data_IF_645011733779
#
_entry.id   IF_645011733779
#
_cell.length_a   1.000
_cell.length_b   1.000
_cell.length_c   1.000
_cell.angle_alpha   90.00
_cell.angle_beta   90.00
_cell.angle_gamma   90.00
#
_symmetry.space_group_name_H-M   'P 1'
#
loop_
_entity.id
_entity.type
_entity.pdbx_description
1 polymer ?
#
# COMPACT_ATOMS: atom_id res chain seq x y z
N UNK A 1 -4.60 17.35 -15.12
CA UNK A 1 -4.13 16.25 -14.32
C UNK A 1 -2.95 16.73 -12.97
N UNK A 2 -3.36 15.77 -11.77
CA UNK A 2 -2.46 16.01 -10.61
C UNK A 2 -0.83 15.86 -10.70
N UNK A 3 -0.21 16.91 -10.48
CA UNK A 3 1.37 16.42 -10.15
C UNK A 3 1.62 15.29 -9.24
N UNK A 4 0.48 14.72 -8.35
CA UNK A 4 0.91 14.03 -7.35
C UNK A 4 0.39 12.56 -7.45
N UNK A 5 0.22 12.28 -8.50
CA UNK A 5 0.44 10.90 -8.85
C UNK A 5 1.99 9.95 -8.36
N UNK A 6 1.84 9.66 -7.48
CA UNK A 6 2.92 8.70 -7.06
C UNK A 6 3.49 8.01 -8.14
N UNK A 7 5.00 8.40 -8.74
CA UNK A 7 5.13 7.41 -9.85
C UNK A 7 5.16 5.91 -9.04
N UNK A 8 4.77 4.53 -9.86
CA UNK A 8 5.60 3.13 -9.14
C UNK A 8 6.81 3.56 -9.31
N UNK A 9 7.57 4.20 -8.55
CA UNK A 9 8.95 4.20 -8.81
C UNK A 9 9.48 3.56 -7.52
N UNK A 10 10.00 2.29 -6.86
CA UNK A 10 10.58 2.46 -5.66
C UNK A 10 11.65 3.88 -5.61
N UNK A 11 11.72 4.28 -4.33
CA UNK A 11 12.54 6.04 -3.81
C UNK A 11 13.98 5.04 -4.53
N UNK A 12 14.40 6.28 -5.94
CA UNK A 12 16.03 6.21 -6.32
C UNK A 12 16.43 6.19 -5.35
N UNK A 13 16.45 6.38 -4.15
CA UNK A 13 17.61 6.49 -3.22
C UNK A 13 17.06 5.01 -2.03
N UNK A 14 17.81 4.06 -2.00
CA UNK A 14 17.99 2.71 -1.32
C UNK A 14 18.14 3.32 -0.03
N UNK A 15 17.26 2.71 1.23
CA UNK A 15 17.47 2.81 2.48
C UNK A 15 18.97 2.90 2.74
N UNK A 16 19.24 3.91 4.12
CA UNK A 16 20.74 4.04 4.62
C UNK A 16 20.60 2.94 5.58
N UNK A 17 19.67 2.05 6.05
CA UNK A 17 19.79 1.14 7.16
C UNK A 17 19.66 -0.41 6.65
N UNK A 18 20.25 -1.42 7.23
CA UNK A 18 20.70 -2.56 7.01
C UNK A 18 19.07 -3.11 6.49
N UNK A 19 18.74 -3.86 5.61
CA UNK A 19 17.23 -4.85 5.22
C UNK A 19 16.95 -5.38 6.72
N UNK A 20 17.59 -5.87 7.32
CA UNK A 20 17.28 -6.83 8.49
C UNK A 20 17.26 -5.80 9.19
N UNK A 21 17.54 -4.50 9.69
CA UNK A 21 16.61 -3.46 11.21
C UNK A 21 15.32 -3.05 10.60
N UNK A 22 14.63 -3.80 9.55
CA UNK A 22 13.35 -3.39 9.40
C UNK A 22 12.68 -4.58 9.83
N UNK A 23 11.26 -4.49 10.31
CA UNK A 23 11.08 -5.69 10.89
C UNK A 23 9.63 -6.14 9.35
N UNK A 24 9.19 -5.45 8.68
CA UNK A 24 8.37 -5.14 7.72
C UNK A 24 8.93 -4.20 6.49
N UNK A 25 8.40 -4.76 5.57
CA UNK A 25 8.51 -3.71 4.01
C UNK A 25 6.91 -3.93 3.28
N UNK A 26 6.61 -3.10 3.35
CA UNK A 26 5.18 -2.95 3.08
C UNK A 26 5.01 -2.08 1.54
N UNK A 27 4.14 -2.85 0.47
CA UNK A 27 4.12 -2.36 -1.08
C UNK A 27 2.39 -2.71 -1.23
N UNK A 28 1.80 -1.31 -1.75
CA UNK A 28 0.69 -1.85 -2.05
C UNK A 28 0.73 -1.67 -3.97
N UNK A 29 0.30 -2.32 -4.75
CA UNK A 29 0.10 -2.55 -5.92
C UNK A 29 -1.33 -2.43 -6.68
N UNK A 30 -0.93 -0.86 -7.59
CA UNK A 30 -1.97 -0.78 -7.85
C UNK A 30 -2.43 -1.57 -9.22
N UNK A 31 -3.42 -2.27 -9.48
CA UNK A 31 -3.72 -2.57 -11.14
C UNK A 31 -4.63 -1.84 -12.21
N UNK A 32 -3.80 -1.18 -13.04
CA UNK A 32 -5.00 -0.08 -13.75
C UNK A 32 -5.64 0.20 -13.05
N UNK A 33 -5.25 1.37 -12.50
CA UNK A 33 -6.17 2.20 -11.48
C UNK A 33 -7.61 1.65 -11.30
N UNK A 34 -7.57 0.56 -10.91
CA UNK A 34 -8.85 -0.53 -10.95
C UNK A 34 -8.79 -0.81 -9.40
N UNK A 35 -8.12 -1.68 -9.24
CA UNK A 35 -7.48 -2.30 -8.14
C UNK A 35 -6.65 -2.48 -7.47
N UNK A 36 -6.54 -2.80 -6.14
CA UNK A 36 -5.46 -2.34 -5.37
C UNK A 36 -5.23 -3.75 -4.48
N UNK A 37 -4.13 -4.41 -4.18
CA UNK A 37 -3.18 -5.37 -3.74
C UNK A 37 -2.37 -5.18 -2.89
N UNK A 38 -1.55 -6.32 -2.24
CA UNK A 38 -0.98 -6.00 -1.06
C UNK A 38 0.12 -6.88 -0.98
N UNK A 39 1.44 -6.36 -0.74
CA UNK A 39 3.32 -7.17 -0.89
C UNK A 39 3.72 -6.79 0.89
N UNK A 40 3.71 -7.61 1.58
CA UNK A 40 4.02 -7.71 3.21
C UNK A 40 5.22 -8.68 2.77
N UNK A 41 6.57 -8.21 2.91
CA UNK A 41 7.79 -8.97 3.22
C UNK A 41 8.21 -8.79 4.78
N UNK A 42 8.20 -9.65 5.50
CA UNK A 42 8.54 -9.92 6.75
C UNK A 42 9.80 -10.42 7.19
N UNK A 43 10.99 -9.60 7.52
CA UNK A 43 12.15 -9.97 8.23
C UNK A 43 12.33 -10.61 9.58
N UNK A 44 12.64 -11.60 9.56
CA UNK A 44 13.06 -12.44 10.65
C UNK A 44 14.36 -12.11 11.11
N UNK A 45 14.73 -12.55 12.56
CA UNK A 45 16.23 -13.02 13.01
C UNK A 45 16.80 -14.22 12.23
N UNK A 46 17.90 -13.34 12.14
CA UNK A 46 18.51 -14.34 11.59
C UNK A 46 18.86 -14.96 9.87
N UNK A 47 18.52 -13.37 8.80
CA UNK A 47 18.73 -13.74 7.51
C UNK A 47 17.46 -14.39 6.97
N UNK A 48 16.08 -14.29 7.83
CA UNK A 48 14.95 -14.86 6.89
C UNK A 48 14.26 -13.67 6.55
N UNK A 49 13.47 -14.19 5.45
CA UNK A 49 12.60 -13.43 4.73
C UNK A 49 11.03 -14.35 4.45
N UNK A 50 10.08 -13.39 4.75
CA UNK A 50 8.64 -14.30 4.11
C UNK A 50 7.95 -13.65 3.10
N UNK A 51 7.35 -13.77 2.00
CA UNK A 51 6.71 -12.53 1.38
C UNK A 51 5.51 -13.23 1.70
N UNK A 52 4.32 -11.90 1.86
CA UNK A 52 2.74 -12.34 1.88
C UNK A 52 2.22 -11.58 1.39
N UNK A 53 1.00 -12.41 0.42
CA UNK A 53 0.54 -11.37 -1.11
C UNK A 53 -0.86 -11.41 -0.77
N UNK A 54 -1.78 -10.30 -0.33
CA UNK A 54 -2.97 -10.24 0.07
C UNK A 54 -4.04 -9.55 -1.28
N UNK A 55 -5.25 -10.11 -1.93
CA UNK A 55 -5.89 -9.94 -2.50
C UNK A 55 -7.22 -9.51 -1.85
N UNK A 56 -7.83 -8.42 -1.88
CA UNK A 56 -9.31 -8.17 -1.04
C UNK A 56 -10.58 -8.93 -2.30
N UNK A 57 -10.18 -9.29 -3.16
CA UNK A 57 -10.82 -9.57 -4.37
C UNK A 57 -11.07 -11.17 -4.96
N UNK A 58 -9.65 -11.47 -4.36
CA UNK A 58 -9.23 -12.79 -4.58
C UNK A 58 -8.85 -13.32 -5.91
N UNK A 59 -8.90 -12.28 -7.01
CA UNK A 59 -9.21 -12.96 -8.51
C UNK A 59 -8.02 -13.36 -9.08
N UNK A 60 -8.14 -14.24 -9.69
CA UNK A 60 -6.96 -14.85 -10.33
C UNK A 60 -5.80 -13.84 -11.29
N UNK A 61 -6.45 -13.18 -12.32
CA UNK A 61 -5.38 -12.27 -13.05
C UNK A 61 -4.71 -11.09 -11.98
N UNK A 62 -4.87 -10.63 -10.47
CA UNK A 62 -4.15 -9.86 -9.69
C UNK A 62 -3.35 -10.53 -9.08
N UNK A 63 -3.60 -11.52 -8.61
CA UNK A 63 -2.35 -12.50 -8.07
C UNK A 63 -1.40 -12.56 -8.62
N UNK A 64 -1.56 -13.26 -10.20
CA UNK A 64 -0.47 -13.20 -11.34
C UNK A 64 0.48 -12.15 -10.89
N UNK A 65 -0.32 -11.14 -11.32
CA UNK A 65 0.66 -9.55 -11.36
C UNK A 65 1.03 -8.89 -10.02
N UNK A 66 0.18 -9.50 -9.14
CA UNK A 66 1.36 -9.00 -7.93
C UNK A 66 2.38 -9.58 -7.38
N UNK A 67 2.48 -11.36 -8.20
CA UNK A 67 3.50 -12.28 -8.01
C UNK A 67 4.75 -11.95 -9.06
N UNK A 68 4.54 -10.84 -10.15
CA UNK A 68 4.99 -10.43 -11.24
C UNK A 68 5.88 -9.53 -10.80
N UNK A 69 5.03 -8.35 -9.68
CA UNK A 69 5.80 -7.40 -9.05
C UNK A 69 6.68 -7.43 -8.13
N UNK A 70 6.39 -8.65 -7.39
CA UNK A 70 7.01 -8.44 -6.31
C UNK A 70 8.59 -9.91 -7.34
N UNK A 71 8.57 -10.68 -7.97
CA UNK A 71 9.38 -11.42 -8.55
C UNK A 71 10.41 -10.26 -9.73
N UNK A 72 9.49 -9.49 -10.54
CA UNK A 72 10.65 -9.19 -11.57
C UNK A 72 10.74 -7.30 -10.95
N UNK A 73 10.32 -6.84 -9.82
CA UNK A 73 10.50 -5.59 -9.29
C UNK A 73 11.59 -5.28 -7.52
N UNK A 74 10.42 -5.93 -6.96
CA UNK A 74 10.73 -5.84 -5.24
C UNK A 74 11.76 -6.75 -4.69
N UNK A 75 11.68 -7.71 -5.05
CA UNK A 75 12.94 -9.00 -4.67
C UNK A 75 14.13 -8.40 -5.21
N UNK A 76 14.41 -8.21 -6.50
CA UNK A 76 15.41 -8.06 -6.98
C UNK A 76 15.52 -6.27 -6.16
N UNK A 77 15.36 -5.51 -6.21
CA UNK A 77 15.57 -4.00 -4.99
C UNK A 77 15.87 -4.54 -3.45
N UNK A 78 15.45 -5.61 -3.23
CA UNK A 78 15.53 -6.04 -1.51
C UNK A 78 17.05 -6.46 -2.00
N UNK A 79 17.21 -7.58 -2.50
CA UNK A 79 18.80 -8.23 -3.07
C UNK A 79 19.58 -7.08 -3.35
N UNK A 80 19.38 -6.01 -4.03
CA UNK A 80 20.55 -4.99 -4.19
C UNK A 80 20.77 -4.23 -3.37
N UNK A 81 19.39 -4.33 -2.34
CA UNK A 81 19.62 -3.59 -1.15
C UNK A 81 20.45 -4.31 0.10
N UNK A 82 20.46 -5.03 0.11
CA UNK A 82 21.16 -5.99 1.30
C UNK A 82 22.64 -6.28 0.66
N UNK A 83 22.59 -6.41 -0.27
CA UNK A 83 24.29 -6.49 -0.79
C UNK A 83 24.78 -5.23 -0.64
N UNK A 84 24.12 -3.92 -0.95
CA UNK A 84 24.98 -2.64 -0.83
C UNK A 84 25.24 -2.43 0.65
N UNK A 85 24.73 -3.40 1.56
CA UNK A 85 24.90 -2.44 2.94
C UNK A 85 25.48 -4.20 3.79
N UNK A 86 25.76 -4.87 3.07
CA UNK A 86 26.14 -5.92 4.03
C UNK A 86 27.64 -6.16 4.48
N UNK A 87 27.90 -6.68 5.37
CA UNK A 87 29.20 -6.66 6.25
C UNK A 87 29.47 -8.14 6.48
N UNK A 88 30.86 -8.35 7.01
CA UNK A 88 31.57 -9.42 6.99
C UNK A 88 30.55 -9.77 9.08
N UNK A 89 29.92 -10.58 8.96
CA UNK A 89 29.24 -11.28 10.11
C UNK A 89 27.85 -11.03 10.32
N UNK A 90 27.49 -10.48 9.28
CA UNK A 90 25.87 -10.59 9.03
C UNK A 90 25.00 -11.86 8.13
N UNK A 91 23.70 -12.30 8.57
CA UNK A 91 23.41 -13.89 7.48
C UNK A 91 23.20 -13.49 6.22
N UNK A 92 23.46 -14.73 5.66
CA UNK A 92 23.41 -14.67 4.22
C UNK A 92 21.84 -14.41 3.61
N UNK A 93 21.83 -13.92 2.40
CA UNK A 93 20.48 -13.67 1.97
C UNK A 93 20.03 -15.10 1.48
N UNK A 94 18.78 -14.97 2.42
CA UNK A 94 17.89 -16.56 2.15
C UNK A 94 17.94 -16.67 0.84
N UNK A 95 18.43 -18.18 0.03
CA UNK A 95 18.08 -18.55 -1.14
C UNK A 95 16.53 -18.42 -1.42
N UNK A 96 15.83 -19.25 -0.61
CA UNK A 96 14.71 -18.84 -0.67
C UNK A 96 13.75 -18.03 0.08
N UNK A 97 12.97 -17.52 -0.35
CA UNK A 97 11.63 -16.65 -0.12
C UNK A 97 10.86 -17.36 0.15
N UNK A 98 9.85 -17.75 1.52
CA UNK A 98 8.71 -17.89 1.57
C UNK A 98 7.68 -17.31 1.04
N UNK A 99 6.98 -17.98 0.45
CA UNK A 99 5.81 -17.42 -0.12
C UNK A 99 4.40 -17.67 0.69
N UNK A 100 3.32 -16.59 0.86
CA UNK A 100 2.09 -17.11 1.73
C UNK A 100 0.97 -16.21 1.29
N UNK A 101 -0.25 -16.24 0.16
CA UNK A 101 -1.47 -15.80 0.24
C UNK A 101 -2.01 -15.90 1.14
N UNK A 102 -2.52 -14.45 1.26
CA UNK A 102 -3.54 -14.18 2.21
C UNK A 102 -5.03 -14.12 1.94
N UNK A 103 -5.45 -15.54 2.57
CA UNK A 103 -6.39 -15.38 1.87
C UNK A 103 -8.10 -14.92 2.55
N UNK A 104 -7.65 -14.61 3.18
CA UNK A 104 -9.04 -13.54 3.97
C UNK A 104 -8.37 -12.60 5.35
N UNK A 105 -9.21 -12.03 5.52
CA UNK A 105 -10.94 -11.41 4.83
C UNK A 105 -10.63 -10.92 3.57
N UNK A 106 -11.56 -11.00 2.62
CA UNK A 106 -12.47 -10.69 1.44
C UNK A 106 -13.23 -9.15 1.45
N UNK A 107 -13.16 -8.92 0.55
CA UNK A 107 -14.13 -7.26 0.69
C UNK A 107 -15.56 -8.14 0.56
N UNK A 108 -16.36 -7.16 1.21
CA UNK A 108 -18.04 -7.10 0.79
C UNK A 108 -18.54 -6.46 -0.92
N UNK A 109 -17.84 -5.88 -1.99
CA UNK A 109 -18.19 -5.44 -2.91
C UNK A 109 -16.87 -4.92 -3.77
N UNK A 110 -17.21 -4.31 -4.32
CA UNK A 110 -15.90 -4.20 -5.83
C UNK A 110 -14.95 -2.78 -5.68
N UNK A 111 -15.42 -2.14 -4.45
CA UNK A 111 -14.80 -0.70 -4.42
C UNK A 111 -13.97 -0.62 -2.91
N UNK A 112 -13.70 -1.67 -2.06
CA UNK A 112 -13.15 -1.63 -0.80
C UNK A 112 -11.66 -1.72 -0.70
N UNK A 113 -10.81 -2.28 -2.22
CA UNK A 113 -9.63 -2.99 -1.73
C UNK A 113 -8.61 -2.14 -1.53
N UNK A 114 -8.96 -0.90 -1.51
CA UNK A 114 -7.56 0.28 -1.30
C UNK A 114 -8.10 0.01 0.15
N UNK A 115 -9.00 0.52 0.75
CA UNK A 115 -9.20 -0.04 2.63
C UNK A 115 -9.26 -1.00 3.39
N UNK A 116 -9.06 -2.09 2.54
CA UNK A 116 -8.63 -3.45 3.44
C UNK A 116 -7.27 -3.68 2.83
N UNK A 117 -6.46 -3.63 1.99
CA UNK A 117 -5.02 -3.15 1.94
C UNK A 117 -4.36 -2.64 2.92
N UNK A 118 -4.81 -1.26 3.01
CA UNK A 118 -4.57 -0.78 4.55
C UNK A 118 -4.31 -1.04 5.38
N UNK A 119 -5.80 -1.50 5.99
CA UNK A 119 -6.21 -2.12 7.31
C UNK A 119 -5.58 -3.67 7.53
N UNK A 120 -5.26 -4.24 6.10
CA UNK A 120 -4.51 -5.60 6.66
C UNK A 120 -2.69 -5.51 7.05
N UNK A 121 -2.24 -4.34 5.72
CA UNK A 121 -1.03 -3.98 6.38
C UNK A 121 -1.12 -3.11 7.98
N UNK A 122 -1.97 -2.41 8.04
CA UNK A 122 -2.08 -2.09 9.74
C UNK A 122 -2.02 -3.48 10.79
N UNK A 123 -2.84 -4.38 10.51
CA UNK A 123 -2.93 -5.67 11.35
C UNK A 123 -1.11 -6.23 11.45
N UNK A 124 -0.54 -6.46 10.05
CA UNK A 124 1.18 -6.54 10.78
C UNK A 124 1.90 -6.09 11.39
N UNK A 125 1.44 -4.66 10.95
CA UNK A 125 2.37 -3.82 11.70
C UNK A 125 2.17 -3.58 13.25
N UNK A 126 0.95 -3.99 13.84
CA UNK A 126 0.13 -4.07 14.76
C UNK A 126 0.69 -5.77 15.61
N UNK A 127 1.33 -6.48 15.10
CA UNK A 127 1.44 -7.96 15.22
C UNK A 127 0.55 -8.66 15.03
N UNK A 128 -0.46 -8.21 14.87
CA UNK A 128 -1.79 -9.27 14.22
C UNK A 128 -1.67 -9.89 12.89
N UNK A 129 -1.22 -10.92 12.50
CA UNK A 129 -0.57 -11.35 11.26
C UNK A 129 -1.87 -11.64 10.32
N UNK A 130 -3.25 -10.64 10.72
CA UNK A 130 -4.55 -11.19 9.91
C UNK A 130 -5.46 -10.16 10.88
N UNK A 131 -6.56 -9.58 9.86
CA UNK A 131 -7.59 -9.47 10.42
C UNK A 131 -8.36 -10.33 11.15
N UNK A 132 -8.63 -9.98 12.58
CA UNK A 132 -9.61 -10.61 13.82
C UNK A 132 -10.83 -11.40 13.15
N UNK A 133 -11.22 -10.63 11.80
CA UNK A 133 -12.57 -11.35 11.36
C UNK A 133 -12.06 -11.62 10.02
N UNK A 134 -12.65 -13.18 10.09
CA UNK A 134 -13.08 -13.64 8.79
C UNK A 134 -13.41 -13.02 7.81
N UNK A 135 -15.03 -12.62 8.67
CA UNK A 135 -15.74 -12.01 7.28
C UNK A 135 -16.14 -10.42 7.80
N UNK A 136 -15.95 -9.75 6.54
CA UNK A 136 -15.84 -7.90 6.42
C UNK A 136 -16.93 -7.84 5.62
N UNK A 137 -17.85 -7.28 6.53
CA UNK A 137 -19.12 -6.28 5.76
C UNK A 137 -19.21 -4.63 5.45
N UNK A 138 -20.10 -4.51 4.94
CA UNK A 138 -19.96 -3.46 3.93
C UNK A 138 -20.31 -2.07 5.26
N UNK A 139 -21.19 -2.58 6.44
CA UNK A 139 -20.58 -1.97 7.73
C UNK A 139 -19.54 -1.45 8.32
N UNK A 140 -18.63 -2.59 8.70
CA UNK A 140 -17.06 -2.49 8.96
C UNK A 140 -16.62 -1.73 8.13
N UNK A 141 -16.26 -1.62 6.85
CA UNK A 141 -16.05 -0.95 5.67
C UNK A 141 -15.77 0.22 5.94
N UNK A 142 -17.30 0.92 6.15
CA UNK A 142 -17.98 2.40 6.61
C UNK A 142 -16.69 2.36 7.53
N UNK A 143 -16.76 2.04 8.67
CA UNK A 143 -16.45 2.32 10.28
C UNK A 143 -15.05 2.25 9.72
N UNK A 144 -13.81 0.97 9.10
CA UNK A 144 -12.72 1.13 8.64
C UNK A 144 -12.39 2.39 7.86
N UNK A 145 -13.37 3.44 7.07
CA UNK A 145 -13.11 4.37 6.11
C UNK A 145 -13.20 5.53 7.04
N UNK A 146 -14.41 5.26 8.21
CA UNK A 146 -14.50 6.64 8.89
C UNK A 146 -13.09 6.90 10.02
N UNK A 147 -12.68 5.30 10.57
CA UNK A 147 -11.17 5.79 11.38
C UNK A 147 -10.38 6.06 10.65
N UNK A 148 -9.98 5.72 9.42
CA UNK A 148 -8.80 6.27 8.23
C UNK A 148 -9.44 8.05 8.24
N UNK A 149 -10.61 8.02 7.94
CA UNK A 149 -10.90 9.73 8.06
C UNK A 149 -10.69 10.58 9.14
N UNK A 150 -10.93 10.13 10.12
CA UNK A 150 -10.16 10.59 11.56
C UNK A 150 -9.24 10.88 11.69
N UNK A 151 -8.40 10.01 11.40
CA UNK A 151 -6.66 10.02 11.65
C UNK A 151 -6.16 11.00 10.65
N UNK A 152 -6.51 10.76 9.48
CA UNK A 152 -6.36 12.34 8.49
C UNK A 152 -6.64 13.48 9.06
N UNK A 153 -7.83 13.56 9.06
CA UNK A 153 -8.14 14.68 9.92
C UNK A 153 -8.08 15.19 11.25
N UNK A 154 -7.85 14.50 12.07
CA UNK A 154 -7.61 14.98 13.22
C UNK A 154 -6.39 14.42 14.06
N UNK A 155 -5.34 13.70 13.13
CA UNK A 155 -4.28 13.18 13.81
C UNK A 155 -2.90 14.11 12.65
N UNK A 156 -3.61 14.70 11.87
CA UNK A 156 -2.18 15.54 11.04
C UNK A 156 -2.37 16.84 11.60
N UNK A 157 -0.88 17.16 11.36
CA UNK A 157 -0.75 18.05 11.90
C UNK A 157 -0.86 18.78 10.38
N UNK A 158 -1.58 19.88 10.26
CA UNK A 158 -1.89 20.97 8.92
C UNK A 158 -0.55 21.87 9.26
N UNK A 159 -0.07 21.74 8.64
CA UNK A 159 1.04 22.88 8.20
C UNK A 159 0.14 23.49 7.86
N UNK A 160 0.57 25.03 7.83
CA UNK A 160 0.01 26.36 7.02
C UNK A 160 0.65 26.38 5.93
N UNK A 161 -0.42 26.09 4.80
CA UNK A 161 -0.32 26.16 3.54
C UNK A 161 0.54 27.62 2.86
N UNK A 162 1.13 27.76 2.43
CA UNK A 162 1.74 29.10 1.76
C UNK A 162 0.62 29.77 1.09
N UNK A 163 0.17 31.35 1.35
CA UNK A 163 -0.96 31.98 0.33
C UNK A 163 -0.81 31.60 -0.75
N UNK A 164 0.13 31.28 -1.60
CA UNK A 164 0.17 30.58 -2.75
C UNK A 164 -0.19 29.01 -3.07
N UNK A 165 0.01 28.21 -2.52
CA UNK A 165 -0.70 26.89 -2.40
C UNK A 165 -1.86 27.05 -2.18
N UNK A 166 -2.80 27.97 -1.35
CA UNK A 166 -3.52 28.59 -0.80
C UNK A 166 -4.50 28.70 -1.97
N UNK A 167 -4.09 30.13 -2.71
CA UNK A 167 -4.47 30.26 -4.23
C UNK A 167 -4.75 28.72 -5.12
N UNK A 168 -3.77 28.31 -5.51
CA UNK A 168 -3.51 27.34 -6.41
C UNK A 168 -4.56 26.27 -5.43
N UNK A 169 -4.57 25.57 -4.58
CA UNK A 169 -5.62 24.94 -4.19
C UNK A 169 -7.03 25.28 -4.53
N UNK A 170 -7.35 26.82 -3.98
CA UNK A 170 -8.53 27.47 -4.48
C UNK A 170 -9.18 27.19 -5.95
N UNK A 171 -7.82 27.26 -6.98
CA UNK A 171 -8.41 27.46 -8.50
C UNK A 171 -8.86 25.98 -8.98
N UNK A 172 -7.52 25.24 -8.29
CA UNK A 172 -8.23 23.62 -8.33
C UNK A 172 -9.54 22.93 -8.60
N UNK A 173 -10.08 23.62 -7.08
CA UNK A 173 -11.22 23.78 -6.52
C UNK A 173 -12.63 24.29 -7.67
N UNK A 174 -12.23 24.97 -7.95
CA UNK A 174 -13.04 25.79 -8.63
C UNK A 174 -12.94 25.19 -10.39
N UNK A 175 -12.02 24.33 -10.31
CA UNK A 175 -11.71 23.81 -11.63
C UNK A 175 -12.67 22.35 -11.62
N UNK A 176 -12.53 21.67 -10.71
CA UNK A 176 -13.07 20.75 -10.42
C UNK A 176 -14.52 20.48 -10.43
N UNK A 177 -15.10 21.52 -9.43
CA UNK A 177 -16.50 22.06 -9.30
C UNK A 177 -16.77 22.39 -11.03
N UNK A 178 -16.29 23.05 -11.72
CA UNK A 178 -16.45 23.56 -13.06
C UNK A 178 -16.74 22.08 -14.02
N UNK A 179 -16.07 21.03 -13.57
CA UNK A 179 -16.10 19.45 -14.17
C UNK A 179 -17.02 19.17 -13.90
N UNK A 180 -17.36 18.81 -12.48
CA UNK A 180 -18.47 18.07 -12.33
C UNK A 180 -20.09 18.54 -12.29
N UNK A 181 -19.71 19.86 -12.10
CA UNK A 181 -21.52 20.68 -12.61
C UNK A 181 -21.44 20.66 -13.76
N UNK A 182 -20.52 20.47 -14.81
CA UNK A 182 -20.91 20.47 -15.79
C UNK A 182 -20.98 19.31 -16.57
N UNK A 183 -20.90 17.87 -16.27
CA UNK A 183 -20.83 16.66 -16.00
C UNK A 183 -22.57 16.81 -15.63
N UNK A 184 -23.10 17.04 -14.58
CA UNK A 184 -24.57 17.06 -14.25
C UNK A 184 -25.61 17.52 -15.11
N UNK A 185 -25.11 18.15 -15.87
CA UNK A 185 -25.89 18.97 -17.07
C UNK A 185 -25.72 18.57 -18.11
N UNK A 186 -25.85 17.35 -18.48
CA UNK A 186 -25.72 16.32 -19.78
C UNK A 186 -26.22 15.04 -19.13
N UNK A 187 -27.08 14.96 -18.90
CA UNK A 187 -28.80 14.06 -18.70
C UNK A 187 -29.60 14.96 -18.95
N UNK A 188 -29.87 14.45 -20.36
CA UNK A 188 -31.42 14.75 -21.18
C UNK A 188 -31.16 13.70 -22.63
#
# INVERSE_FOLDING_TARGET
MSSHLATLGFSAKMPAYKLFSFKYLVLSVNHSNSHWTLIIVTTEPYGMLSVHFYDPLSGRPYKTETELVWTSKLLPFVRIWYSARWSDGDYPFPSEVRDHWIATPKQPDGSSCGIMCLAMAYSYLHGNQGFERDTVTKDVVQVMRLRLLWVILCGSVIHPISPEDEAAIEDTGKELISIFVKKSAKVW
#
